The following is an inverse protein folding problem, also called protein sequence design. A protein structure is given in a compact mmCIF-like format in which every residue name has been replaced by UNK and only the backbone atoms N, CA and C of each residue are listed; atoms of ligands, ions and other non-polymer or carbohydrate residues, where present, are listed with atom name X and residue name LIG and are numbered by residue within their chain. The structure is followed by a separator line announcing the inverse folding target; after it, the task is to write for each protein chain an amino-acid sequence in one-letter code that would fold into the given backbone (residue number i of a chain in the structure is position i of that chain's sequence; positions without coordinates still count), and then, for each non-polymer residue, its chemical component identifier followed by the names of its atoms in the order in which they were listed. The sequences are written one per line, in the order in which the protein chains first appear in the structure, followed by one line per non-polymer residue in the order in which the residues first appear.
data_IF_977664337849
#
_entry.id   IF_977664337849
#
_cell.length_a   1.000
_cell.length_b   1.000
_cell.length_c   1.000
_cell.angle_alpha   90.00
_cell.angle_beta   90.00
_cell.angle_gamma   90.00
#
_symmetry.space_group_name_H-M   'P 1'
#
loop_
_entity.id
_entity.type
_entity.pdbx_description
1 polymer ?
#
# COMPACT_ATOMS: atom_id res chain seq x y z
N UNK A 1 14.34 10.44 -1.22
CA UNK A 1 13.22 9.57 -1.89
C UNK A 1 12.22 10.47 -2.66
N UNK A 2 11.78 12.17 -1.85
CA UNK A 2 10.67 12.46 -2.81
C UNK A 2 12.05 13.89 -3.25
N UNK A 3 12.60 13.16 -4.37
CA UNK A 3 13.15 14.17 -5.24
C UNK A 3 12.12 14.90 -6.17
N UNK A 4 11.89 16.13 -6.24
CA UNK A 4 11.53 17.28 -7.14
C UNK A 4 11.65 16.62 -8.76
N UNK A 5 10.79 16.57 -9.18
CA UNK A 5 10.91 16.23 -10.80
C UNK A 5 11.46 16.61 -11.63
N UNK A 6 12.34 18.12 -11.17
CA UNK A 6 13.34 18.53 -12.06
C UNK A 6 14.75 18.17 -11.31
N UNK A 7 15.15 17.54 -10.55
CA UNK A 7 16.00 16.94 -10.48
C UNK A 7 15.97 15.14 -10.15
N UNK A 8 14.77 14.60 -10.96
CA UNK A 8 14.96 13.04 -11.46
C UNK A 8 15.77 13.50 -12.81
N UNK A 9 15.81 15.03 -13.76
CA UNK A 9 16.38 14.51 -14.45
C UNK A 9 17.94 14.74 -14.71
N UNK A 10 18.38 14.63 -13.51
CA UNK A 10 19.96 14.91 -13.18
C UNK A 10 20.36 13.33 -13.50
N UNK A 11 19.57 12.04 -13.52
CA UNK A 11 19.89 11.17 -13.55
C UNK A 11 19.63 10.36 -14.88
N UNK A 12 20.71 10.22 -15.55
CA UNK A 12 21.27 9.49 -16.90
C UNK A 12 21.46 8.75 -17.08
N UNK A 13 21.40 7.74 -18.17
CA UNK A 13 21.62 6.76 -18.81
C UNK A 13 23.17 6.93 -19.42
N UNK A 14 24.37 6.01 -19.06
CA UNK A 14 25.40 5.93 -19.99
C UNK A 14 25.02 5.91 -21.58
N UNK A 15 25.79 6.22 -22.56
CA UNK A 15 25.25 6.31 -23.59
C UNK A 15 24.98 5.00 -24.30
N UNK A 16 23.99 5.08 -25.18
CA UNK A 16 23.37 3.72 -25.65
C UNK A 16 22.76 2.78 -24.79
N UNK A 17 21.57 3.27 -23.59
CA UNK A 17 21.57 2.49 -22.34
C UNK A 17 20.46 3.55 -21.97
N UNK A 18 19.35 2.84 -21.34
CA UNK A 18 18.16 3.77 -20.56
C UNK A 18 18.13 3.09 -19.50
N UNK A 19 17.44 4.27 -18.63
CA UNK A 19 17.00 3.76 -16.98
C UNK A 19 15.31 3.23 -17.22
N UNK A 20 15.23 2.15 -16.63
CA UNK A 20 14.21 0.92 -16.98
C UNK A 20 13.19 0.96 -15.73
N UNK A 21 12.17 1.69 -15.77
CA UNK A 21 11.63 2.01 -14.10
C UNK A 21 10.61 0.73 -14.13
N UNK A 22 10.33 0.02 -13.09
CA UNK A 22 9.49 -0.87 -12.83
C UNK A 22 9.12 -0.58 -11.27
N UNK A 23 7.67 -0.57 -11.19
CA UNK A 23 6.72 -0.16 -10.04
C UNK A 23 5.65 -0.96 -10.05
N UNK A 24 5.55 -1.37 -8.64
CA UNK A 24 4.02 -1.77 -7.89
C UNK A 24 2.87 -1.48 -8.66
N UNK A 25 1.91 -1.75 -9.44
CA UNK A 25 0.89 -1.04 -9.31
C UNK A 25 -0.34 -1.75 -7.89
N UNK A 26 -0.30 -0.47 -7.16
CA UNK A 26 -1.04 -0.42 -5.85
C UNK A 26 -0.83 -1.75 -5.04
N UNK A 27 0.75 -1.71 -4.81
CA UNK A 27 0.94 -2.77 -3.99
C UNK A 27 0.33 -3.13 -2.59
N UNK A 28 -0.01 -1.91 -1.80
CA UNK A 28 -0.40 -2.35 -0.16
C UNK A 28 -1.99 -2.58 -0.61
N UNK A 29 -2.82 -2.52 -1.08
CA UNK A 29 -4.27 -2.58 -1.76
C UNK A 29 -4.17 -3.96 -2.25
N UNK A 30 -3.22 -4.53 -2.73
CA UNK A 30 -2.95 -6.23 -3.64
C UNK A 30 -2.99 -6.64 -2.30
N UNK A 31 -1.71 -6.71 -1.44
CA UNK A 31 -2.00 -7.54 -0.14
C UNK A 31 -2.96 -7.25 0.70
N UNK A 32 -3.50 -6.02 1.09
CA UNK A 32 -4.59 -6.28 1.93
C UNK A 32 -6.05 -7.14 0.84
N UNK A 33 -5.71 -7.18 -0.58
CA UNK A 33 -7.30 -7.95 -1.04
C UNK A 33 -6.77 -9.49 -0.29
N UNK A 34 -5.06 -9.77 -0.32
CA UNK A 34 -4.55 -10.88 -0.18
C UNK A 34 -5.01 -11.65 1.01
N UNK A 35 -4.61 -10.64 2.12
CA UNK A 35 -4.65 -10.94 3.76
C UNK A 35 -6.15 -11.33 4.03
N UNK A 36 -7.49 -10.10 2.97
CA UNK A 36 -8.39 -10.17 3.88
C UNK A 36 -9.35 -10.99 2.66
N UNK A 37 -9.27 -11.12 1.53
CA UNK A 37 -10.21 -12.12 0.89
C UNK A 37 -11.34 -11.17 0.31
N UNK A 38 -11.14 -9.96 0.56
CA UNK A 38 -12.45 -8.79 0.46
C UNK A 38 -12.75 -8.91 -1.20
N UNK A 39 -14.48 -9.88 -1.47
CA UNK A 39 -14.78 -9.98 -2.99
C UNK A 39 -14.69 -9.14 -3.28
N UNK A 40 -15.04 -7.73 -3.43
CA UNK A 40 -15.01 -6.57 -3.88
C UNK A 40 -13.65 -5.86 -4.39
N UNK A 41 -12.64 -6.21 -3.41
CA UNK A 41 -11.22 -5.91 -3.90
C UNK A 41 -10.40 -7.05 -4.84
N UNK A 42 -10.99 -8.22 -4.89
CA UNK A 42 -10.13 -9.59 -5.24
C UNK A 42 -11.26 -9.22 -6.66
N UNK A 43 -12.08 -8.89 -6.69
CA UNK A 43 -12.83 -8.56 -8.17
C UNK A 43 -12.23 -7.67 -9.37
N UNK A 44 -11.57 -6.43 -8.64
CA UNK A 44 -11.61 -5.17 -9.31
C UNK A 44 -10.13 -5.83 -9.81
N UNK A 45 -9.23 -6.17 -9.00
CA UNK A 45 -7.97 -6.84 -9.40
C UNK A 45 -7.59 -7.94 -10.51
N UNK A 46 -9.19 -8.84 -10.45
CA UNK A 46 -9.07 -10.21 -11.31
C UNK A 46 -9.01 -9.05 -12.36
N UNK A 47 -10.30 -8.17 -12.70
CA UNK A 47 -10.32 -7.40 -13.99
C UNK A 47 -10.02 -6.52 -14.56
N UNK A 48 -8.48 -6.32 -14.06
CA UNK A 48 -6.79 -5.57 -14.13
C UNK A 48 -7.91 -4.20 -13.79
N UNK A 49 -8.61 -3.83 -12.90
CA UNK A 49 -9.14 -2.21 -13.17
C UNK A 49 -8.41 -1.38 -11.87
N UNK A 50 -8.13 -0.25 -12.10
CA UNK A 50 -7.74 0.69 -11.11
C UNK A 50 -8.33 0.52 -9.58
N UNK A 51 -7.83 -0.08 -8.65
CA UNK A 51 -8.48 -0.53 -7.30
C UNK A 51 -9.30 1.14 -6.82
N UNK A 52 -8.67 2.09 -6.84
CA UNK A 52 -9.07 3.40 -6.44
C UNK A 52 -10.12 3.78 -7.20
N UNK A 53 -10.27 3.39 -8.35
CA UNK A 53 -11.59 4.13 -9.40
C UNK A 53 -12.33 3.15 -9.43
N UNK A 54 -12.33 1.82 -9.43
CA UNK A 54 -13.29 1.01 -8.70
C UNK A 54 -13.72 0.66 -7.82
N UNK A 55 -13.25 1.06 -6.60
CA UNK A 55 -13.49 1.05 -5.59
C UNK A 55 -14.85 2.37 -5.28
N UNK A 56 -14.17 3.52 -5.86
CA UNK A 56 -15.09 5.02 -6.23
C UNK A 56 -16.70 4.44 -6.72
N UNK A 57 -16.45 3.94 -7.94
CA UNK A 57 -17.63 3.39 -8.71
C UNK A 57 -18.75 2.40 -7.85
N UNK A 58 -18.18 1.54 -7.20
CA UNK A 58 -18.77 0.84 -5.87
C UNK A 58 -19.10 2.04 -4.99
N UNK A 59 -18.78 2.97 -4.04
CA UNK A 59 -18.41 3.51 -3.09
C UNK A 59 -20.15 4.41 -3.36
N UNK A 60 -19.94 5.19 -4.79
CA UNK A 60 -21.01 6.32 -5.18
C UNK A 60 -21.82 5.38 -5.82
N UNK A 61 -22.22 4.04 -5.89
CA UNK A 61 -22.91 3.39 -7.27
C UNK A 61 -22.87 4.30 -8.62
N UNK A 62 -21.81 4.72 -9.30
CA UNK A 62 -21.90 5.24 -10.37
C UNK A 62 -20.85 3.71 -11.26
N UNK A 63 -21.16 4.22 -12.75
CA UNK A 63 -20.23 3.57 -13.67
C UNK A 63 -18.77 3.91 -13.40
N UNK A 64 -17.90 3.12 -13.56
CA UNK A 64 -16.45 3.04 -13.37
C UNK A 64 -15.89 3.86 -14.12
N UNK A 65 -16.66 4.42 -15.47
CA UNK A 65 -15.80 5.52 -16.32
C UNK A 65 -16.66 6.97 -16.03
N UNK A 66 -17.37 6.84 -15.20
CA UNK A 66 -18.11 8.15 -14.42
C UNK A 66 -17.00 8.88 -13.60
N UNK A 67 -15.96 8.14 -13.08
CA UNK A 67 -14.77 8.14 -11.73
C UNK A 67 -14.39 9.17 -11.84
N UNK A 68 -14.34 10.66 -12.00
CA UNK A 68 -13.34 11.75 -12.02
C UNK A 68 -12.25 11.48 -10.90
N UNK A 69 -11.42 12.34 -11.08
CA UNK A 69 -9.54 11.88 -10.81
C UNK A 69 -10.00 12.26 -8.81
N UNK A 70 -10.81 12.95 -9.03
CA UNK A 70 -11.22 13.91 -7.90
C UNK A 70 -11.79 12.67 -6.43
N UNK A 71 -12.83 12.22 -6.82
CA UNK A 71 -13.46 10.74 -6.47
C UNK A 71 -12.45 9.53 -6.45
N UNK A 72 -11.21 9.03 -7.51
CA UNK A 72 -10.37 8.40 -6.62
C UNK A 72 -9.27 8.65 -6.06
N UNK A 73 -9.13 10.29 -5.85
CA UNK A 73 -7.88 10.20 -4.82
C UNK A 73 -8.82 10.10 -3.26
N UNK A 74 -10.01 10.90 -3.48
CA UNK A 74 -10.88 10.38 -2.00
C UNK A 74 -10.35 9.16 -1.32
N UNK A 75 -10.77 8.10 -2.73
CA UNK A 75 -10.42 6.17 -2.42
C UNK A 75 -9.27 6.18 -1.56
N UNK A 76 -8.37 6.82 -2.21
CA UNK A 76 -6.36 6.52 -1.48
C UNK A 76 -6.43 6.81 0.33
N UNK A 77 -7.67 7.93 0.34
CA UNK A 77 -7.75 8.25 1.52
C UNK A 77 -8.06 7.07 2.73
N UNK A 78 -9.14 6.74 1.87
CA UNK A 78 -10.22 5.44 2.35
C UNK A 78 -8.86 4.12 2.61
N UNK A 79 -8.22 3.93 2.01
CA UNK A 79 -7.21 2.81 2.01
C UNK A 79 -6.21 3.21 2.76
N UNK A 80 -5.55 4.27 3.13
CA UNK A 80 -4.14 4.95 4.00
C UNK A 80 -5.03 4.87 5.64
N UNK A 81 -6.44 4.91 5.46
CA UNK A 81 -6.84 4.54 6.92
C UNK A 81 -6.93 3.01 7.19
N UNK A 82 -6.92 2.17 6.24
CA UNK A 82 -7.18 0.85 6.53
C UNK A 82 -5.46 0.67 6.90
N UNK A 83 -4.38 0.99 6.43
CA UNK A 83 -3.11 0.80 6.37
C UNK A 83 -2.76 1.44 7.82
N UNK A 84 -3.08 2.95 8.10
CA UNK A 84 -2.11 3.49 8.63
C UNK A 84 -3.03 3.95 10.12
N UNK A 85 -4.73 3.47 10.19
CA UNK A 85 -5.81 3.30 11.39
C UNK A 85 -6.10 5.21 11.24
N UNK A 86 -5.94 5.85 10.05
CA UNK A 86 -6.45 7.45 9.97
C UNK A 86 -7.13 7.75 10.06
N UNK A 87 -7.45 8.70 11.64
CA UNK A 87 -8.31 9.26 12.53
C UNK A 87 -9.13 10.21 11.45
N UNK A 88 -10.79 10.38 11.81
CA UNK A 88 -11.21 11.09 11.11
C UNK A 88 -10.74 12.79 10.75
N UNK A 89 -10.40 12.91 12.00
CA UNK A 89 -9.46 14.65 11.93
C UNK A 89 -8.43 14.77 10.82
N UNK A 90 -7.48 13.74 10.71
CA UNK A 90 -6.33 13.31 9.97
C UNK A 90 -6.69 13.31 8.20
N UNK A 91 -8.09 12.25 8.16
CA UNK A 91 -8.96 12.16 7.13
C UNK A 91 -9.11 13.42 6.85
N UNK A 92 -10.21 14.27 7.63
CA UNK A 92 -10.51 15.77 7.45
C UNK A 92 -9.58 16.46 6.84
N UNK A 93 -8.01 16.59 7.10
CA UNK A 93 -7.15 17.83 6.75
C UNK A 93 -6.96 17.25 5.18
N UNK A 94 -6.84 15.85 5.02
CA UNK A 94 -6.73 15.32 3.62
C UNK A 94 -7.39 15.52 2.50
N UNK A 95 -8.83 15.63 2.99
CA UNK A 95 -10.33 15.61 1.90
C UNK A 95 -10.39 16.82 1.86
N UNK A 96 -9.81 18.02 2.60
CA UNK A 96 -10.32 19.18 2.34
C UNK A 96 -11.78 19.73 3.03
N UNK A 97 -12.39 18.63 3.91
CA UNK A 97 -13.59 18.70 4.49
C UNK A 97 -13.66 18.46 5.99
N UNK A 98 -15.04 18.70 7.13
CA UNK A 98 -15.14 18.30 8.19
C UNK A 98 -14.64 17.30 8.75
N UNK A 99 -14.34 16.89 10.26
CA UNK A 99 -14.35 16.34 10.99
C UNK A 99 -15.09 15.11 10.60
N UNK A 100 -16.16 15.82 10.83
CA UNK A 100 -17.83 14.78 10.62
C UNK A 100 -17.89 14.14 9.43
N UNK A 101 -17.83 14.59 8.38
CA UNK A 101 -17.97 14.56 7.07
C UNK A 101 -16.92 13.39 6.85
N UNK A 102 -15.69 13.19 7.17
CA UNK A 102 -14.60 12.42 6.92
C UNK A 102 -14.59 11.33 7.91
N UNK A 103 -15.42 11.27 8.75
CA UNK A 103 -15.60 10.18 9.89
C UNK A 103 -16.89 9.15 8.67
N UNK A 104 -18.06 10.19 8.50
CA UNK A 104 -19.09 9.64 7.87
C UNK A 104 -18.33 8.92 6.52
N UNK A 105 -17.29 9.46 5.43
CA UNK A 105 -16.70 8.70 4.78
C UNK A 105 -15.75 7.06 5.41
N UNK A 106 -15.33 7.44 6.10
CA UNK A 106 -14.27 6.49 6.58
C UNK A 106 -15.47 5.38 6.78
N UNK A 107 -16.71 5.67 7.85
CA UNK A 107 -18.15 4.38 7.98
C UNK A 107 -18.45 3.75 6.98
N UNK A 108 -18.41 4.96 6.08
CA UNK A 108 -19.14 4.08 4.59
C UNK A 108 -17.72 3.44 3.61
N UNK A 109 -16.99 3.59 4.05
CA UNK A 109 -15.60 2.78 3.28
C UNK A 109 -15.45 1.53 3.74
N UNK A 110 -15.66 1.74 5.23
CA UNK A 110 -15.73 0.43 6.31
C UNK A 110 -16.25 -0.29 5.83
N UNK A 111 -17.65 0.38 5.67
CA UNK A 111 -19.15 -0.74 5.23
C UNK A 111 -18.78 -1.50 4.18
N UNK A 112 -18.17 -0.44 3.02
CA UNK A 112 -18.06 -1.16 1.86
C UNK A 112 -17.29 -2.50 1.85
N UNK A 113 -16.37 -2.81 2.70
CA UNK A 113 -15.33 -3.67 2.53
C UNK A 113 -15.19 -4.44 4.21
N UNK A 114 -16.32 -5.57 4.37
CA UNK A 114 -16.52 -5.79 5.87
C UNK A 114 -15.54 -6.84 6.22
N UNK A 115 -14.65 -7.66 5.03
CA UNK A 115 -14.06 -8.65 5.35
C UNK A 115 -12.77 -7.50 5.97
N UNK A 116 -12.55 -6.67 5.45
CA UNK A 116 -11.54 -5.72 5.53
C UNK A 116 -11.67 -5.23 7.23
N UNK A 117 -12.65 -4.79 7.38
CA UNK A 117 -13.27 -4.04 9.08
C UNK A 117 -12.92 -6.00 9.99
N UNK A 118 -12.94 -6.84 9.66
CA UNK A 118 -13.05 -7.66 10.11
C UNK A 118 -11.91 -8.34 10.38
N UNK A 119 -10.74 -8.15 8.88
CA UNK A 119 -9.29 -8.91 9.33
C UNK A 119 -8.69 -7.51 10.65
N UNK A 120 -8.77 -6.20 10.13
CA UNK A 120 -8.13 -5.41 11.06
C UNK A 120 -8.83 -5.53 12.66
N UNK A 121 -9.42 -6.19 12.85
CA UNK A 121 -9.99 -6.61 14.68
C UNK A 121 -9.17 -7.92 14.83
N UNK A 122 -8.89 -8.71 13.90
CA UNK A 122 -8.52 -10.32 14.10
C UNK A 122 -6.95 -9.57 14.52
N UNK A 123 -6.24 -8.94 13.66
CA UNK A 123 -5.09 -8.81 13.57
C UNK A 123 -4.58 -8.07 14.79
N UNK A 124 -5.33 -6.96 15.25
CA UNK A 124 -5.29 -6.52 16.60
C UNK A 124 -5.40 -6.75 17.85
N UNK A 125 -6.57 -8.67 18.09
CA UNK A 125 -6.80 -9.59 18.97
C UNK A 125 -5.73 -10.35 19.44
N UNK A 126 -5.53 -10.36 17.32
CA UNK A 126 -3.94 -11.61 17.56
C UNK A 126 -2.82 -10.90 18.23
N UNK A 127 -2.40 -9.56 17.85
CA UNK A 127 -1.58 -8.93 18.43
C UNK A 127 -1.57 -8.63 19.84
N UNK A 128 -3.21 -8.29 20.89
CA UNK A 128 -2.92 -8.33 21.86
C UNK A 128 -2.58 -10.04 22.60
N UNK A 129 -2.98 -10.69 22.19
CA UNK A 129 -2.77 -12.32 23.09
C UNK A 129 -1.43 -12.88 22.61
N UNK A 130 -0.55 -12.69 21.76
CA UNK A 130 0.78 -12.90 20.96
C UNK A 130 1.98 -12.45 20.93
N UNK A 131 1.78 -10.95 21.01
CA UNK A 131 2.83 -10.01 21.24
C UNK A 131 3.15 -9.78 20.28
N UNK A 132 2.91 -10.11 18.70
CA UNK A 132 3.45 -9.94 17.29
C UNK A 132 2.44 -10.15 16.56
N UNK A 133 2.55 -10.15 15.12
CA UNK A 133 2.04 -10.17 14.48
C UNK A 133 3.07 -10.06 12.75
N UNK A 134 2.56 -11.35 11.92
CA UNK A 134 2.81 -12.15 10.81
C UNK A 134 2.85 -11.56 9.45
N UNK A 135 3.48 -11.65 9.26
CA UNK A 135 3.99 -10.81 7.72
C UNK A 135 3.84 -12.07 6.40
N UNK A 136 3.97 -11.97 5.52
CA UNK A 136 4.47 -12.83 4.31
C UNK A 136 5.74 -13.60 4.58
N UNK A 137 6.00 -14.42 4.18
CA UNK A 137 7.20 -15.52 4.55
C UNK A 137 7.43 -15.68 5.82
N UNK A 138 6.49 -15.44 7.00
CA UNK A 138 6.15 -15.87 8.06
C UNK A 138 7.11 -14.91 9.10
N UNK A 139 7.74 -13.83 8.39
CA UNK A 139 8.26 -12.88 9.09
C UNK A 139 7.17 -12.33 10.08
N UNK A 140 8.23 -12.00 11.68
CA UNK A 140 7.57 -11.50 12.67
C UNK A 140 7.53 -10.23 13.09
N UNK A 141 6.95 -8.99 13.04
CA UNK A 141 7.03 -8.11 14.29
C UNK A 141 6.79 -7.89 15.70
N UNK A 142 7.45 -7.86 16.20
CA UNK A 142 7.21 -8.31 17.95
C UNK A 142 7.00 -6.82 18.61
N UNK A 143 5.94 -6.93 19.33
CA UNK A 143 5.73 -5.42 20.25
C UNK A 143 5.65 -6.02 21.49
N UNK A 144 6.81 -6.31 22.21
CA UNK A 144 7.56 -6.59 23.79
C UNK A 144 6.69 -5.97 24.55
N UNK A 145 6.70 -4.46 24.36
CA UNK A 145 6.16 -3.58 26.11
C UNK A 145 4.39 -2.90 25.35
N UNK A 146 4.36 -3.79 24.91
CA UNK A 146 2.45 -3.78 24.84
C UNK A 146 1.64 -3.59 25.92
N UNK A 147 2.03 -4.73 27.38
CA UNK A 147 1.25 -4.69 27.98
C UNK A 147 1.99 -3.28 29.13
N UNK A 148 3.31 -3.23 29.19
CA UNK A 148 3.45 -1.84 29.82
C UNK A 148 3.38 -0.35 29.89
N UNK A 149 2.83 -0.05 28.65
CA UNK A 149 2.71 0.99 27.84
C UNK A 149 1.18 1.35 28.31
N UNK A 150 1.28 2.95 28.27
CA UNK A 150 -0.24 3.44 28.82
C UNK A 150 -1.04 3.43 27.23
N UNK A 151 -2.72 3.76 27.73
CA UNK A 151 -3.53 3.74 26.82
C UNK A 151 -3.09 3.45 25.12
N UNK A 152 -2.75 5.22 25.19
CA UNK A 152 -2.08 5.48 24.06
C UNK A 152 -1.23 4.84 23.00
N UNK A 153 -0.20 4.48 24.07
CA UNK A 153 1.00 4.00 23.54
C UNK A 153 0.18 2.50 22.85
N UNK A 154 -0.79 1.62 23.63
CA UNK A 154 -1.23 0.31 23.47
C UNK A 154 -2.25 0.85 22.11
N UNK A 155 -3.04 1.45 21.88
CA UNK A 155 -3.77 1.84 20.64
C UNK A 155 -2.49 2.54 19.42
N UNK A 156 -1.73 2.89 19.70
CA UNK A 156 -0.46 3.19 18.66
C UNK A 156 0.31 1.68 18.16
N UNK A 157 0.38 0.53 19.36
CA UNK A 157 0.92 -0.54 18.67
C UNK A 157 -0.41 -1.48 17.87
N UNK A 158 -1.41 -1.12 18.01
CA UNK A 158 -2.17 -2.15 17.39
C UNK A 158 -2.75 -1.03 15.91
N UNK A 159 -2.44 0.01 16.04
CA UNK A 159 -2.37 0.48 14.54
C UNK A 159 -1.35 -0.14 13.82
N UNK A 160 0.09 -0.20 14.56
CA UNK A 160 1.25 -0.18 13.50
C UNK A 160 1.14 -2.05 13.71
N UNK A 161 0.46 -2.63 14.41
CA UNK A 161 0.20 -3.99 14.04
C UNK A 161 -0.12 -4.27 12.60
N UNK A 162 -1.80 -3.34 12.52
CA UNK A 162 -1.92 -3.85 11.30
C UNK A 162 -1.37 -3.36 9.80
N UNK A 163 -0.58 -1.76 10.23
CA UNK A 163 0.29 -1.47 9.07
C UNK A 163 1.61 -1.96 9.12
N UNK A 164 1.93 -3.16 9.75
CA UNK A 164 3.12 -3.67 9.82
C UNK A 164 3.23 -5.07 9.11
N UNK A 165 1.96 -5.99 9.39
CA UNK A 165 1.42 -7.12 8.47
C UNK A 165 1.48 -6.60 6.43
N UNK A 166 0.88 -4.75 6.33
CA UNK A 166 0.26 -4.65 5.02
C UNK A 166 1.83 -3.91 4.40
N UNK A 167 2.33 -3.21 5.52
CA UNK A 167 4.01 -2.71 4.64
C UNK A 167 4.83 -3.55 4.92
N UNK A 168 5.12 -4.26 5.78
CA UNK A 168 6.32 -5.49 6.42
C UNK A 168 6.25 -6.50 4.94
N UNK A 169 5.15 -6.69 4.23
CA UNK A 169 4.71 -7.67 3.18
C UNK A 169 4.75 -7.27 2.18
N UNK A 170 4.78 -5.81 1.69
CA UNK A 170 5.26 -5.43 0.68
C UNK A 170 6.47 -5.03 0.12
N UNK A 171 7.54 -4.87 1.91
CA UNK A 171 9.06 -4.80 1.85
C UNK A 171 8.92 -6.15 1.88
N UNK A 172 8.44 -6.86 1.91
CA UNK A 172 9.25 -8.37 1.94
C UNK A 172 9.22 -8.86 0.16
N UNK A 173 7.51 -8.33 -0.44
CA UNK A 173 7.56 -8.81 -2.15
C UNK A 173 8.81 -7.73 -2.84
N UNK A 174 8.55 -6.22 -2.23
CA UNK A 174 9.85 -5.60 -2.82
C UNK A 174 11.71 -6.00 -2.89
N UNK A 175 11.93 -6.48 -1.42
CA UNK A 175 13.18 -7.19 -1.86
C UNK A 175 13.12 -8.40 -2.34
N UNK A 176 12.24 -9.55 -2.34
CA UNK A 176 12.76 -10.73 -3.20
C UNK A 176 12.69 -10.32 -4.96
N UNK A 177 11.73 -9.61 -5.07
CA UNK A 177 11.70 -8.71 -6.56
C UNK A 177 13.36 -8.29 -7.16
N UNK A 178 13.26 -7.65 -5.78
CA UNK A 178 14.95 -6.95 -5.90
C UNK A 178 16.22 -8.04 -6.51
N UNK A 179 15.95 -9.44 -5.54
CA UNK A 179 16.65 -10.38 -5.43
C UNK A 179 16.49 -11.15 -6.82
N UNK A 180 15.35 -11.22 -7.43
CA UNK A 180 15.24 -11.57 -8.78
C UNK A 180 15.32 -11.05 -10.05
N UNK A 181 15.21 -9.54 -9.78
CA UNK A 181 16.16 -8.83 -10.75
C UNK A 181 16.93 -7.96 -10.81
N UNK A 182 18.05 -8.48 -9.65
CA UNK A 182 19.62 -8.81 -9.51
C UNK A 182 20.13 -9.36 -10.34
N UNK A 183 19.60 -11.01 -10.20
CA UNK A 183 19.74 -12.11 -10.84
C UNK A 183 19.88 -11.90 -12.47
N UNK A 184 18.63 -11.36 -12.89
CA UNK A 184 18.28 -11.14 -14.54
C UNK A 184 19.71 -10.26 -14.85
N UNK A 185 19.63 -8.97 -14.20
CA UNK A 185 21.04 -7.68 -14.37
C UNK A 185 21.96 -8.89 -14.45
N UNK A 186 22.58 -9.86 -13.37
CA UNK A 186 23.78 -10.42 -13.65
C UNK A 186 23.81 -11.22 -15.39
N UNK A 187 22.89 -11.71 -15.74
CA UNK A 187 22.77 -12.87 -16.67
C UNK A 187 22.48 -11.99 -18.15
N UNK A 188 21.94 -10.42 -18.13
CA UNK A 188 22.03 -9.49 -19.27
C UNK A 188 23.08 -8.53 -19.29
N UNK A 189 24.01 -8.94 -18.32
CA UNK A 189 24.58 -7.38 -18.20
C UNK A 189 24.53 -5.69 -18.44
N UNK A 190 23.22 -6.37 -17.39
CA UNK A 190 22.06 -5.02 -16.93
C UNK A 190 22.49 -4.78 -15.26
N UNK A 191 21.95 -3.39 -14.77
CA UNK A 191 23.00 -2.74 -13.56
C UNK A 191 21.59 -2.48 -13.10
N UNK A 192 21.49 -2.67 -12.09
CA UNK A 192 20.12 -2.27 -10.72
C UNK A 192 20.82 -1.12 -10.72
N UNK A 193 20.11 -0.19 -10.60
CA UNK A 193 20.51 1.36 -10.18
C UNK A 193 20.24 1.33 -8.71
N UNK A 194 18.86 1.55 -7.95
CA UNK A 194 18.40 1.99 -7.06
C UNK A 194 16.83 1.50 -6.80
N UNK A 195 16.40 1.68 -5.91
CA UNK A 195 15.00 1.15 -5.63
C UNK A 195 14.40 2.22 -4.83
N UNK A 196 13.44 3.13 -5.05
CA UNK A 196 12.43 4.05 -4.51
C UNK A 196 10.83 3.22 -4.04
N UNK A 197 10.98 3.60 -2.81
CA UNK A 197 9.97 2.27 -2.31
C UNK A 197 9.56 1.28 -2.68
N UNK A 198 8.45 1.10 -3.58
CA UNK A 198 8.27 0.09 -4.23
C UNK A 198 8.67 -0.23 -5.81
N UNK A 199 9.16 1.27 -6.66
CA UNK A 199 9.97 0.70 -7.88
C UNK A 199 11.33 0.52 -7.67
N UNK A 200 11.52 0.18 -8.68
CA UNK A 200 13.19 -0.56 -8.77
C UNK A 200 13.30 0.06 -10.47
N UNK A 201 15.20 1.17 -10.25
CA UNK A 201 15.60 1.49 -11.44
C UNK A 201 16.46 0.28 -11.63
N UNK A 202 16.04 -0.23 -13.43
CA UNK A 202 17.60 -1.13 -14.15
C UNK A 202 17.96 -0.02 -15.17
N UNK A 203 19.39 0.24 -15.58
CA UNK A 203 19.96 0.42 -16.37
C UNK A 203 19.93 -0.40 -17.48
N UNK A 204 19.75 -0.77 -18.83
CA UNK A 204 19.54 -1.18 -19.31
C UNK A 204 19.77 -0.74 -21.07
N UNK A 205 20.38 -1.79 -22.17
CA UNK A 205 20.95 -1.13 -23.46
C UNK A 205 19.54 -0.93 -23.81
N UNK A 206 19.75 0.15 -24.87
CA UNK A 206 18.56 0.89 -25.61
C UNK A 206 17.91 0.17 -26.65
N UNK A 207 18.60 -0.94 -27.34
CA UNK A 207 18.18 -2.12 -28.23
C UNK A 207 16.93 -3.62 -27.48
N UNK A 208 16.63 -3.08 -25.90
CA UNK A 208 15.87 -3.73 -25.65
C UNK A 208 14.17 -3.52 -26.03
N UNK A 209 14.39 -4.52 -26.66
CA UNK A 209 12.68 -4.33 -27.23
C UNK A 209 11.69 -5.33 -26.82
#
# INVERSE_FOLDING_TARGET
QNLPDYARTMFIAPDGHVIMSGDFSAQEPRILAHFTGEPGLVEIFEKDLDVYKGTAARFYNISYDAVTKELRNKMKVGFLATTYGTQARTAAEQLGTTEKEAQEFLDGFFRLYPHVTRWIAQTKRFMRRHKYVEMLEGRKRRFPNYYRGERWQRLADERQAVNAVIQGSAAIQTKVTMTAVHRLCEKKDWRMLATIHDEILVIVPETIT
#
